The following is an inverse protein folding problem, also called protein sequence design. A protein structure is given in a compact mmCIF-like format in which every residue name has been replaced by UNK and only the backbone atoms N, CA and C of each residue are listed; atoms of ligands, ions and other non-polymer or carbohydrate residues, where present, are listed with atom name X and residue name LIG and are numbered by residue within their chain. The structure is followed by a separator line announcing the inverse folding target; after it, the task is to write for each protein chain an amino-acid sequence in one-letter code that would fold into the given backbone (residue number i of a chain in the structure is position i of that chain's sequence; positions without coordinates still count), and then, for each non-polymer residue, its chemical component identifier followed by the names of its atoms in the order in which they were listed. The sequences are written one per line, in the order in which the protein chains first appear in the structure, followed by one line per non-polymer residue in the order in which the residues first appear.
data_IF_142841860875
#
_entry.id   IF_142841860875
#
_cell.length_a   1.000
_cell.length_b   1.000
_cell.length_c   1.000
_cell.angle_alpha   90.00
_cell.angle_beta   90.00
_cell.angle_gamma   90.00
#
_symmetry.space_group_name_H-M   'P 1'
#
loop_
_entity.id
_entity.type
_entity.pdbx_description
1 polymer ?
#
# COMPACT_ATOMS: atom_id res chain seq x y z
N UNK A 1 -6.87 5.15 14.77
CA UNK A 1 -6.27 6.07 14.25
C UNK A 1 -5.75 7.41 15.06
N UNK A 2 -4.23 7.69 14.73
CA UNK A 2 -3.73 8.97 15.74
C UNK A 2 -4.09 9.91 14.80
N UNK A 3 -4.75 10.75 14.70
CA UNK A 3 -4.43 11.89 14.11
C UNK A 3 -3.77 13.64 14.76
N UNK A 4 -2.65 14.01 14.51
CA UNK A 4 -2.09 14.71 14.66
C UNK A 4 -1.11 14.67 15.12
N UNK A 5 -0.01 13.59 15.53
CA UNK A 5 1.44 13.99 15.82
C UNK A 5 2.41 13.44 14.68
N UNK A 6 3.36 15.13 14.52
CA UNK A 6 4.05 14.88 13.49
C UNK A 6 4.92 13.83 12.84
N UNK A 7 5.33 12.91 13.51
CA UNK A 7 6.11 11.38 13.56
C UNK A 7 4.87 10.18 12.90
N UNK A 8 3.46 10.95 13.24
CA UNK A 8 2.95 9.27 12.56
C UNK A 8 3.33 9.25 10.86
N UNK A 9 3.25 10.08 9.93
CA UNK A 9 3.46 10.01 8.37
C UNK A 9 4.82 9.02 8.27
N UNK A 10 5.42 9.81 9.07
CA UNK A 10 7.41 9.02 8.69
C UNK A 10 6.85 7.30 9.05
N UNK A 11 6.34 7.27 10.43
CA UNK A 11 6.24 5.80 11.15
C UNK A 11 5.13 4.98 10.33
N UNK A 12 4.00 5.35 9.61
CA UNK A 12 2.95 4.97 8.43
C UNK A 12 4.04 4.48 7.11
N UNK A 13 5.18 5.96 6.75
CA UNK A 13 5.40 5.27 5.35
C UNK A 13 6.15 4.57 5.41
N UNK A 14 7.45 4.03 6.90
CA UNK A 14 8.12 3.05 6.63
C UNK A 14 7.39 1.72 6.87
N UNK A 15 6.35 1.67 7.69
CA UNK A 15 5.41 0.99 7.76
C UNK A 15 4.95 0.41 6.50
N UNK A 16 4.02 1.12 5.69
CA UNK A 16 3.79 0.88 4.30
C UNK A 16 4.60 0.31 3.33
N UNK A 17 5.95 0.76 3.44
CA UNK A 17 7.36 0.61 3.05
C UNK A 17 7.81 -0.65 2.77
N UNK A 18 8.01 -1.28 4.51
CA UNK A 18 7.94 -2.68 4.41
C UNK A 18 6.64 -3.55 4.23
N UNK A 19 5.31 -3.47 4.58
CA UNK A 19 4.43 -4.22 4.27
C UNK A 19 4.31 -4.53 2.51
N UNK A 20 4.55 -3.52 1.53
CA UNK A 20 4.50 -3.29 0.31
C UNK A 20 5.72 -3.53 0.05
N UNK A 21 6.52 -3.76 0.43
CA UNK A 21 8.12 -3.42 -0.81
C UNK A 21 8.35 -4.78 -1.39
N UNK A 22 7.30 -5.95 -2.09
CA UNK A 22 7.35 -6.30 -2.58
C UNK A 22 6.68 -6.50 -3.59
N UNK A 23 6.05 -5.29 -3.79
CA UNK A 23 4.58 -5.14 -4.60
C UNK A 23 5.51 -3.57 -5.02
N UNK A 24 5.87 -2.47 -4.41
CA UNK A 24 6.66 -1.39 -4.14
C UNK A 24 7.15 -1.20 -5.82
N UNK A 25 6.72 -0.32 -6.93
CA UNK A 25 7.83 0.10 -8.03
C UNK A 25 7.19 -1.22 -9.08
N UNK A 26 6.62 -1.99 -9.09
CA UNK A 26 5.50 -3.28 -9.58
C UNK A 26 4.27 -2.51 -10.05
N UNK A 27 3.18 -2.46 -8.93
CA UNK A 27 2.05 -2.38 -9.39
C UNK A 27 1.26 -1.26 -7.92
N UNK A 28 2.13 -1.77 -7.19
CA UNK A 28 1.87 0.01 -5.94
C UNK A 28 2.95 0.40 -5.69
N UNK A 29 1.74 1.72 -5.52
CA UNK A 29 2.61 3.09 -5.17
C UNK A 29 1.98 3.46 -3.23
N UNK A 30 2.55 3.43 -2.21
CA UNK A 30 2.03 3.60 -1.42
C UNK A 30 2.50 5.28 -1.08
N UNK A 31 1.64 5.82 -0.54
CA UNK A 31 1.36 7.51 -0.07
C UNK A 31 0.96 7.58 1.03
N UNK A 32 1.26 8.95 1.61
CA UNK A 32 1.02 8.74 3.48
C UNK A 32 -0.59 8.27 4.03
N UNK A 33 -1.53 8.26 2.98
CA UNK A 33 -2.42 8.25 3.20
C UNK A 33 -3.21 7.60 2.52
N UNK A 34 -2.69 7.03 1.25
CA UNK A 34 -3.40 6.40 0.14
C UNK A 34 -2.65 5.44 -0.38
N UNK A 35 -2.74 4.17 -0.75
CA UNK A 35 -2.09 3.18 -2.05
C UNK A 35 -2.63 3.43 -3.22
N UNK A 36 -2.09 3.52 -4.00
CA UNK A 36 -1.65 3.62 -5.44
C UNK A 36 -1.66 2.25 -6.19
N UNK A 37 -2.35 1.53 -6.88
CA UNK A 37 -2.22 0.84 -7.73
C UNK A 37 -2.44 0.72 -9.40
N UNK A 38 -1.38 0.87 -9.76
CA UNK A 38 -0.80 0.70 -11.46
C UNK A 38 -1.34 -0.55 -12.21
N UNK A 39 -2.39 -0.80 -12.92
CA UNK A 39 -2.16 -1.72 -13.85
C UNK A 39 -2.73 -1.42 -15.06
N UNK A 40 -2.42 -2.58 -16.27
CA UNK A 40 -2.20 -2.14 -17.67
C UNK A 40 -4.11 -2.59 -18.26
N UNK A 41 -4.72 -3.61 -17.20
CA UNK A 41 -5.64 -4.33 -17.69
C UNK A 41 -6.87 -4.42 -16.58
N UNK A 42 -8.34 -4.37 -16.62
CA UNK A 42 -8.59 -4.30 -15.26
C UNK A 42 -9.37 -5.93 -14.96
N UNK A 43 -8.29 -6.74 -15.43
CA UNK A 43 -8.55 -8.23 -15.47
C UNK A 43 -7.64 -7.93 -14.39
N UNK A 44 -6.33 -7.66 -14.76
CA UNK A 44 -5.14 -7.69 -13.56
C UNK A 44 -5.22 -6.47 -12.76
N UNK A 45 -5.65 -5.57 -12.79
CA UNK A 45 -6.07 -4.77 -11.52
C UNK A 45 -7.44 -5.61 -10.71
N UNK A 46 -7.72 -6.60 -11.15
CA UNK A 46 -8.64 -7.04 -9.84
C UNK A 46 -7.50 -8.26 -9.31
N UNK A 47 -6.50 -8.95 -9.93
CA UNK A 47 -5.76 -9.69 -9.34
C UNK A 47 -5.12 -9.02 -8.07
N UNK A 48 -4.37 -7.79 -8.76
CA UNK A 48 -3.52 -6.73 -7.85
C UNK A 48 -4.24 -6.15 -6.65
N UNK A 49 -4.95 -6.13 -6.95
CA UNK A 49 -6.76 -6.31 -5.25
C UNK A 49 -6.90 -6.94 -4.76
N UNK A 50 -7.08 -8.28 -5.09
CA UNK A 50 -6.65 -8.72 -4.33
C UNK A 50 -5.71 -9.88 -3.89
N UNK A 51 -4.20 -9.36 -4.63
CA UNK A 51 -2.88 -9.49 -3.45
C UNK A 51 -3.15 -8.15 -2.35
N UNK A 52 -3.30 -7.09 -2.62
CA UNK A 52 -3.14 -6.05 -1.85
C UNK A 52 -3.99 -6.65 -0.15
N UNK A 53 -5.29 -6.38 -0.65
CA UNK A 53 -6.41 -6.36 0.21
C UNK A 53 -5.74 -7.73 0.94
N UNK A 54 -5.49 -9.17 0.58
CA UNK A 54 -4.74 -9.84 0.86
C UNK A 54 -3.24 -9.45 2.31
N UNK A 55 -2.81 -9.05 2.08
CA UNK A 55 -1.45 -8.72 2.43
C UNK A 55 -2.11 -7.36 3.70
N UNK A 56 -2.93 -6.08 3.60
CA UNK A 56 -3.27 -5.70 4.51
C UNK A 56 -4.52 -6.62 5.68
N UNK A 57 -4.65 -7.94 5.28
CA UNK A 57 -5.72 -8.60 6.53
C UNK A 57 -4.38 -9.74 7.15
N UNK A 58 -3.85 -10.17 6.45
CA UNK A 58 -2.55 -10.88 6.73
C UNK A 58 -1.79 -9.75 7.89
N UNK A 59 -1.56 -8.73 7.82
CA UNK A 59 -0.42 -8.06 8.84
C UNK A 59 -1.12 -6.98 9.19
#
# INVERSE_FOLDING_TARGET
MYFGVTSVPGIFMDYMNRIFQPYLDRFVVAFIDDILMYSESSEEHVEHLKVVSQTLKDR
#
